data_IF_178775764247
#
_entry.id   IF_178775764247
#
_cell.length_a   1.000
_cell.length_b   1.000
_cell.length_c   1.000
_cell.angle_alpha   90.00
_cell.angle_beta   90.00
_cell.angle_gamma   90.00
#
_symmetry.space_group_name_H-M   'P 1'
#
loop_
_entity.id
_entity.type
_entity.pdbx_description
1 polymer ?
#
# COMPACT_ATOMS: atom_id res chain seq x y z
N UNK A 1 12.10 -0.83 16.70
CA UNK A 1 11.54 -1.90 17.33
C UNK A 1 10.93 -2.70 15.95
N UNK A 2 11.03 -3.92 16.34
CA UNK A 2 10.78 -4.52 14.81
C UNK A 2 9.21 -4.58 14.44
N UNK A 3 8.81 -4.86 13.37
CA UNK A 3 7.44 -4.75 13.17
C UNK A 3 6.72 -6.20 12.91
N UNK A 4 6.00 -7.00 13.53
CA UNK A 4 5.46 -8.09 12.82
C UNK A 4 5.39 -7.65 11.83
N UNK A 5 5.72 -8.95 10.77
CA UNK A 5 5.38 -9.13 9.35
C UNK A 5 4.70 -10.78 9.40
N UNK A 6 3.72 -10.45 8.48
CA UNK A 6 2.93 -11.76 8.24
C UNK A 6 2.99 -11.87 6.03
N UNK A 7 2.81 -12.45 5.67
CA UNK A 7 3.63 -12.94 4.43
C UNK A 7 1.80 -12.81 4.29
N UNK A 8 1.45 -12.35 2.93
CA UNK A 8 -0.13 -11.89 2.41
C UNK A 8 0.17 -12.50 1.26
N UNK A 9 -1.16 -13.29 0.39
CA UNK A 9 -1.39 -13.05 -0.58
C UNK A 9 -2.57 -13.98 -0.70
N UNK A 10 -3.47 -14.68 -1.64
CA UNK A 10 -4.28 -15.17 -1.91
C UNK A 10 -3.30 -17.11 -1.40
N UNK A 11 -4.56 -17.78 -0.91
CA UNK A 11 -3.81 -19.20 -0.80
C UNK A 11 -3.58 -19.71 -2.28
N UNK A 12 -4.79 -19.48 -3.31
CA UNK A 12 -4.56 -20.02 -4.31
C UNK A 12 -3.03 -19.43 -5.37
N UNK A 13 -2.97 -18.16 -5.19
CA UNK A 13 -1.88 -17.50 -5.77
C UNK A 13 -0.67 -18.04 -4.96
N UNK A 14 -0.38 -18.31 -3.95
CA UNK A 14 0.45 -19.01 -3.15
C UNK A 14 1.53 -20.29 -3.75
N UNK A 15 -0.14 -21.22 -3.95
CA UNK A 15 -0.28 -22.36 -4.78
C UNK A 15 0.40 -22.37 -5.88
N UNK A 16 -0.32 -21.60 -6.57
CA UNK A 16 0.06 -21.33 -8.30
C UNK A 16 1.50 -20.74 -8.72
N UNK A 17 1.69 -19.64 -7.82
CA UNK A 17 2.73 -18.79 -8.53
C UNK A 17 4.66 -18.41 -7.70
N UNK A 18 4.04 -18.10 -6.19
CA UNK A 18 5.08 -18.13 -5.24
C UNK A 18 5.83 -16.58 -5.66
N UNK A 19 5.45 -15.70 -6.52
CA UNK A 19 5.88 -14.84 -7.18
C UNK A 19 5.21 -13.33 -6.65
N UNK A 20 4.34 -13.36 -6.44
CA UNK A 20 2.97 -12.43 -5.35
C UNK A 20 3.01 -12.37 -4.52
N UNK A 21 4.05 -13.09 -3.50
CA UNK A 21 4.20 -13.22 -2.03
C UNK A 21 4.53 -11.89 -1.47
N UNK A 22 4.13 -11.20 -0.90
CA UNK A 22 4.28 -9.94 0.14
C UNK A 22 4.08 -9.96 1.64
N UNK A 23 4.94 -9.23 2.37
CA UNK A 23 4.72 -8.98 3.55
C UNK A 23 3.85 -8.06 3.98
N UNK A 24 3.02 -8.46 5.01
CA UNK A 24 1.92 -7.16 5.75
C UNK A 24 2.11 -7.01 7.13
N UNK A 25 2.32 -6.04 7.60
CA UNK A 25 2.32 -5.84 9.11
C UNK A 25 1.40 -4.80 9.73
N UNK A 26 0.65 -5.58 10.79
CA UNK A 26 -0.51 -4.08 11.38
C UNK A 26 0.28 -3.51 12.19
N UNK A 27 0.17 -1.69 11.87
CA UNK A 27 0.54 -0.78 12.31
C UNK A 27 -0.62 -0.12 13.35
N UNK A 28 -1.90 -0.39 13.05
CA UNK A 28 -3.17 0.33 13.69
C UNK A 28 -3.23 0.75 14.91
N UNK A 29 -2.08 0.13 15.79
CA UNK A 29 -1.71 -0.08 17.59
C UNK A 29 -0.77 0.92 17.32
N UNK A 30 0.28 1.17 16.44
CA UNK A 30 1.31 2.34 16.83
C UNK A 30 0.93 3.77 16.04
N UNK A 31 1.16 4.84 17.55
CA UNK A 31 0.56 5.69 17.53
C UNK A 31 1.01 6.56 16.41
N UNK A 32 2.74 7.19 15.94
CA UNK A 32 2.57 7.60 14.68
C UNK A 32 2.25 7.37 13.71
N UNK A 33 1.80 6.31 13.19
CA UNK A 33 0.64 5.96 12.35
C UNK A 33 -0.54 6.45 12.20
N UNK A 34 -0.99 6.44 13.50
CA UNK A 34 -2.33 7.24 13.43
C UNK A 34 -2.29 9.06 13.51
N UNK A 35 -1.03 8.74 14.03
CA UNK A 35 -0.89 10.55 13.74
C UNK A 35 -0.79 11.04 13.00
N UNK A 36 0.08 10.47 11.78
CA UNK A 36 0.21 10.59 10.60
C UNK A 36 -0.68 10.67 9.72
N UNK A 37 -2.01 9.65 9.72
CA UNK A 37 -3.20 9.84 9.54
C UNK A 37 -4.23 10.99 9.73
N UNK A 38 -3.88 11.51 10.81
CA UNK A 38 -4.50 12.49 11.33
C UNK A 38 -4.18 13.79 10.87
N UNK A 39 -3.15 14.13 10.28
CA UNK A 39 -2.57 15.34 9.89
C UNK A 39 -2.65 15.02 8.39
N UNK A 40 -2.74 14.22 7.34
CA UNK A 40 -3.15 14.26 6.12
C UNK A 40 -4.83 14.41 5.99
N UNK A 41 -5.34 14.17 7.12
CA UNK A 41 -6.89 13.90 6.94
C UNK A 41 -7.26 15.29 7.65
N UNK A 42 -6.72 15.98 8.42
CA UNK A 42 -6.97 17.42 8.35
C UNK A 42 -6.75 18.14 7.53
N UNK A 43 -5.13 18.28 6.81
CA UNK A 43 -4.30 18.68 6.15
C UNK A 43 -4.67 19.17 4.71
N UNK A 44 -5.41 17.64 4.41
CA UNK A 44 -6.36 17.54 2.85
C UNK A 44 -8.10 17.53 2.84
N UNK A 45 -8.45 18.34 4.12
CA UNK A 45 -9.62 18.20 4.63
C UNK A 45 -10.79 16.97 4.16
N UNK A 46 -10.08 15.59 4.22
CA UNK A 46 -10.67 14.18 3.51
C UNK A 46 -12.06 14.10 4.75
N UNK A 47 -12.09 14.07 5.72
CA UNK A 47 -13.24 13.84 6.47
C UNK A 47 -13.55 12.55 6.61
N UNK A 48 -12.31 11.75 6.84
CA UNK A 48 -11.92 10.01 7.09
C UNK A 48 -12.00 9.73 8.33
N UNK A 49 -12.66 8.65 8.67
CA UNK A 49 -12.32 7.35 9.88
C UNK A 49 -11.16 6.71 9.43
N UNK A 50 -10.24 6.90 10.25
CA UNK A 50 -9.51 5.56 10.33
C UNK A 50 -9.80 4.36 10.66
N UNK A 51 -9.67 3.13 10.15
CA UNK A 51 -10.38 1.83 10.51
C UNK A 51 -8.95 1.20 10.88
N UNK A 52 -8.13 1.20 9.90
CA UNK A 52 -6.58 0.32 9.68
C UNK A 52 -5.63 0.52 9.45
N UNK A 53 -4.49 0.56 10.01
CA UNK A 53 -3.29 1.35 9.27
C UNK A 53 -2.32 -0.12 9.06
N UNK A 54 -1.54 -0.55 7.99
CA UNK A 54 -0.18 -1.38 7.80
C UNK A 54 0.43 -0.74 7.11
N UNK A 55 1.67 -1.79 7.06
CA UNK A 55 3.29 -1.15 5.71
C UNK A 55 3.31 -2.97 5.06
N UNK A 56 3.00 -2.68 3.84
CA UNK A 56 3.26 -3.46 2.72
C UNK A 56 4.73 -3.10 2.30
N UNK A 57 5.60 -4.90 2.36
CA UNK A 57 6.94 -4.65 1.89
C UNK A 57 6.88 -5.83 0.85
N UNK A 58 7.35 -5.31 -0.09
CA UNK A 58 7.36 -5.86 -1.93
C UNK A 58 8.85 -6.22 -2.04
N UNK A 59 9.29 -7.42 -1.38
CA UNK A 59 10.83 -7.72 -1.95
C UNK A 59 11.40 -7.68 -3.40
N UNK A 60 12.58 -7.02 -3.79
CA UNK A 60 12.74 -7.73 -5.29
C UNK A 60 12.34 -8.55 -6.58
N UNK A 61 11.40 -8.26 -7.06
CA UNK A 61 11.09 -8.97 -8.18
C UNK A 61 9.74 -9.44 -7.87
N UNK A 62 9.34 -9.13 -6.97
CA UNK A 62 7.79 -9.21 -6.40
C UNK A 62 6.80 -8.04 -7.01
N UNK A 63 5.54 -8.73 -7.37
CA UNK A 63 4.41 -7.33 -7.89
C UNK A 63 3.11 -8.10 -7.22
N UNK A 64 2.32 -7.34 -7.07
CA UNK A 64 1.25 -7.43 -6.55
C UNK A 64 -0.39 -7.93 -7.32
N UNK A 65 -0.80 -8.18 -7.01
CA UNK A 65 -2.42 -9.01 -7.52
C UNK A 65 -3.60 -8.14 -7.69
N UNK A 66 -4.13 -7.94 -8.52
CA UNK A 66 -4.93 -7.09 -9.02
C UNK A 66 -6.65 -7.54 -7.76
N UNK A 67 -6.28 -6.87 -6.83
CA UNK A 67 -7.41 -6.60 -5.80
C UNK A 67 -8.10 -5.13 -5.99
N UNK A 68 -9.15 -5.54 -5.01
CA UNK A 68 -10.39 -4.62 -4.28
C UNK A 68 -10.30 -4.51 -2.72
N UNK A 69 -9.97 -3.00 -2.16
CA UNK A 69 -9.59 -2.80 -0.80
C UNK A 69 -10.82 -2.73 -0.32
N UNK A 70 -11.04 -2.52 1.08
CA UNK A 70 -12.19 -2.80 1.93
C UNK A 70 -11.80 -1.57 2.58
N UNK A 71 -13.40 -1.16 3.12
CA UNK A 71 -13.58 0.61 3.69
C UNK A 71 -14.30 0.87 2.43
N UNK A 72 -13.92 2.60 2.72
CA UNK A 72 -14.47 3.17 1.57
C UNK A 72 -13.40 4.13 0.92
N UNK A 73 -12.20 3.99 1.48
CA UNK A 73 -11.13 5.20 1.11
C UNK A 73 -10.18 4.75 1.22
N UNK A 74 -8.90 4.29 0.08
CA UNK A 74 -7.51 3.93 0.58
C UNK A 74 -6.88 4.91 0.61
N UNK A 75 -5.64 5.15 1.65
CA UNK A 75 -4.74 6.22 1.39
C UNK A 75 -3.45 5.63 1.83
N UNK A 76 -2.28 5.78 0.79
CA UNK A 76 -1.10 5.18 0.34
C UNK A 76 0.16 6.09 0.39
N UNK A 77 1.19 5.87 1.38
CA UNK A 77 2.38 7.24 1.37
C UNK A 77 3.32 5.96 1.09
N UNK A 78 4.63 6.63 0.20
CA UNK A 78 5.27 6.10 -0.36
C UNK A 78 6.80 6.63 0.66
N UNK A 79 7.23 5.69 1.86
CA UNK A 79 8.28 6.54 2.33
C UNK A 79 9.66 5.95 1.61
N UNK A 80 10.28 5.57 0.57
CA UNK A 80 11.64 5.25 0.57
C UNK A 80 12.05 5.72 -0.95
N UNK A 81 13.25 6.49 -0.97
CA UNK A 81 13.81 6.91 -2.05
C UNK A 81 13.46 5.96 -2.98
N UNK A 82 13.44 6.45 -4.31
CA UNK A 82 12.79 5.68 -5.41
C UNK A 82 13.15 6.04 -6.91
N UNK A 83 13.43 5.49 -7.83
CA UNK A 83 13.49 6.07 -9.01
C UNK A 83 13.05 5.00 -10.06
N UNK A 84 12.38 6.01 -11.20
CA UNK A 84 10.91 5.79 -11.81
C UNK A 84 11.54 4.39 -12.73
N UNK A 85 12.59 3.41 -13.19
CA UNK A 85 13.32 2.59 -13.23
C UNK A 85 13.18 1.59 -12.45
N UNK A 86 13.26 1.80 -11.40
CA UNK A 86 12.78 0.58 -10.44
C UNK A 86 11.08 0.13 -10.32
N UNK A 87 10.21 0.71 -11.05
CA UNK A 87 9.04 0.02 -11.40
C UNK A 87 8.27 0.58 -10.10
N UNK A 88 7.73 -0.82 -9.45
CA UNK A 88 6.82 -0.86 -8.79
C UNK A 88 5.50 0.63 -8.57
N UNK A 89 4.94 1.00 -9.88
CA UNK A 89 3.93 1.64 -9.85
C UNK A 89 2.39 0.96 -9.30
N UNK A 90 1.76 2.11 -8.85
CA UNK A 90 0.29 1.26 -8.40
C UNK A 90 -0.18 1.46 -9.99
N UNK A 91 -1.25 0.78 -10.32
CA UNK A 91 -1.99 0.37 -11.51
C UNK A 91 -3.46 0.43 -11.16
N UNK A 92 -3.94 1.16 -12.01
CA UNK A 92 -5.60 0.63 -11.87
C UNK A 92 -6.12 -0.06 -13.24
N UNK A 93 -6.91 -0.72 -13.08
CA UNK A 93 -7.64 -2.00 -14.27
C UNK A 93 -8.03 -1.04 -15.41
N UNK A 94 -8.22 0.63 -15.32
CA UNK A 94 -8.90 1.53 -16.59
C UNK A 94 -7.41 1.79 -17.36
N UNK A 95 -6.43 1.45 -17.39
CA UNK A 95 -4.83 1.78 -17.65
C UNK A 95 -4.41 3.15 -17.23
N UNK A 96 -4.73 3.38 -16.05
CA UNK A 96 -3.65 4.74 -14.91
C UNK A 96 -2.73 3.69 -14.10
N UNK A 97 -1.45 4.40 -14.27
CA UNK A 97 -0.50 4.17 -13.44
C UNK A 97 -0.25 5.25 -12.27
N UNK A 98 0.33 5.04 -11.01
CA UNK A 98 0.75 6.27 -10.49
C UNK A 98 2.34 5.51 -10.46
N UNK A 99 3.16 6.40 -10.31
CA UNK A 99 4.40 6.61 -9.96
C UNK A 99 5.12 6.05 -8.86
N UNK A 100 5.93 5.15 -8.06
CA UNK A 100 6.35 5.63 -6.59
C UNK A 100 7.91 6.48 -6.78
N UNK A 101 6.74 7.29 -5.78
CA UNK A 101 7.28 8.63 -5.21
C UNK A 101 8.28 8.25 -4.03
N UNK A 102 8.72 9.40 -3.67
CA UNK A 102 9.01 9.58 -1.97
C UNK A 102 8.00 10.51 -2.21
N UNK A 103 7.75 10.29 -0.52
CA UNK A 103 6.67 10.94 0.36
C UNK A 103 5.02 11.21 -0.79
N UNK A 104 4.92 10.80 -1.73
CA UNK A 104 3.99 10.54 -2.42
C UNK A 104 3.05 10.30 -1.54
N UNK A 105 1.73 10.85 -1.09
CA UNK A 105 0.09 10.60 -0.56
C UNK A 105 -1.10 10.17 -1.74
N UNK A 106 -1.39 8.91 -2.03
CA UNK A 106 -2.43 8.68 -2.68
C UNK A 106 -3.27 8.02 -2.07
N UNK A 107 -4.31 8.63 -2.45
CA UNK A 107 -6.05 8.69 -2.29
C UNK A 107 -7.19 8.47 -3.11
N UNK A 108 -7.52 7.18 -2.83
CA UNK A 108 -8.69 6.26 -3.87
C UNK A 108 -9.58 5.66 -3.34
N UNK A 109 -10.89 5.63 -3.91
CA UNK A 109 -11.86 4.83 -3.49
C UNK A 109 -11.80 3.40 -3.49
N UNK A 110 -12.07 2.81 -2.52
CA UNK A 110 -11.39 1.32 -1.92
C UNK A 110 -12.22 0.36 -3.50
N UNK A 111 -13.26 0.81 -4.13
CA UNK A 111 -13.82 0.19 -5.26
C UNK A 111 -12.98 0.33 -6.48
N UNK A 112 -12.07 0.78 -6.57
CA UNK A 112 -10.94 1.15 -7.57
C UNK A 112 -10.41 -0.36 -7.76
N UNK A 113 -10.13 -1.17 -8.47
CA UNK A 113 -9.63 -2.69 -8.75
C UNK A 113 -8.16 -1.88 -9.38
N UNK A 114 -7.26 -2.62 -8.69
CA UNK A 114 -5.41 -2.01 -8.61
C UNK A 114 -4.61 -3.23 -8.34
N UNK A 115 -3.33 -2.92 -8.79
CA UNK A 115 -2.35 -3.72 -8.15
C UNK A 115 -0.81 -2.61 -7.58
N UNK A 116 0.16 -3.50 -7.11
CA UNK A 116 1.52 -2.54 -7.59
C UNK A 116 2.43 -3.48 -8.80
N UNK A 117 2.51 -2.87 -9.46
CA UNK A 117 3.79 -3.38 -10.45
C UNK A 117 4.99 -3.90 -9.60
N UNK A 118 5.51 -4.76 -10.63
CA UNK A 118 6.93 -5.50 -10.02
C UNK A 118 7.96 -4.66 -9.13
N UNK A 119 8.37 -5.24 -8.02
CA UNK A 119 9.40 -3.94 -7.45
C UNK A 119 11.06 -4.44 -8.58
N UNK A 120 11.42 -3.50 -9.26
CA UNK A 120 12.78 -3.86 -10.31
C UNK A 120 14.04 -3.35 -9.29
N UNK A 121 13.89 -2.81 -8.77
CA UNK A 121 14.87 -2.31 -7.21
C UNK A 121 15.52 -3.48 -6.53
N UNK A 122 16.94 -3.55 -6.36
CA UNK A 122 17.92 -4.61 -5.38
C UNK A 122 17.70 -4.25 -4.01
N UNK A 123 16.20 -3.56 -3.01
CA UNK A 123 16.14 -3.60 -2.80
C UNK A 123 14.38 -3.36 -1.95
N UNK A 124 14.02 -4.11 -0.48
CA UNK A 124 12.55 -3.64 -0.40
C UNK A 124 12.16 -2.85 -0.90
N UNK A 125 10.42 -2.62 -1.46
CA UNK A 125 9.77 -1.83 -1.50
C UNK A 125 8.51 -1.44 -0.29
N UNK A 126 8.93 -0.31 0.32
CA UNK A 126 7.86 -0.05 1.51
C UNK A 126 6.44 0.91 0.59
N UNK A 127 5.09 0.28 1.41
CA UNK A 127 3.99 1.24 1.37
C UNK A 127 3.81 1.32 2.56
N UNK A 128 2.88 2.41 3.27
CA UNK A 128 2.07 2.93 4.43
C UNK A 128 0.18 2.74 3.86
N UNK A 129 -0.13 2.21 4.41
CA UNK A 129 -1.54 1.70 3.94
C UNK A 129 -2.63 2.83 5.14
N UNK A 130 -3.72 2.79 5.09
CA UNK A 130 -4.52 3.22 5.54
C UNK A 130 -6.17 3.23 4.93
N UNK A 131 -6.82 2.13 5.54
CA UNK A 131 -7.94 1.76 5.61
C UNK A 131 -9.09 3.18 6.45
N UNK A 132 -10.10 3.33 5.48
CA UNK A 132 -10.82 4.70 6.26
C UNK A 132 -12.16 4.23 5.51
N UNK A 133 -13.01 4.65 6.38
CA UNK A 133 -14.58 4.90 5.62
C UNK A 133 -14.59 6.84 5.95
N UNK A 134 -15.41 7.16 5.35
CA UNK A 134 -16.21 8.57 5.12
C UNK A 134 -17.24 8.94 6.49
N UNK A 135 -16.94 9.98 7.03
CA UNK A 135 -17.92 10.05 8.25
C UNK A 135 -18.78 10.78 7.54
#
# INVERSE_FOLDING_TARGET
>A
KLLPWIIHGSTQELEDSGRNTFFMSNTSHIGHYKYLFNIFNKKFSLNLKLVRAYVNLYPPSISGDWHYDDGDMTMLLYPTPWKDEYGGQLEFDFNQTVPYRRNRLVVFPTDLRHRSLINKAPFNRYSVAWKTIIK
#
